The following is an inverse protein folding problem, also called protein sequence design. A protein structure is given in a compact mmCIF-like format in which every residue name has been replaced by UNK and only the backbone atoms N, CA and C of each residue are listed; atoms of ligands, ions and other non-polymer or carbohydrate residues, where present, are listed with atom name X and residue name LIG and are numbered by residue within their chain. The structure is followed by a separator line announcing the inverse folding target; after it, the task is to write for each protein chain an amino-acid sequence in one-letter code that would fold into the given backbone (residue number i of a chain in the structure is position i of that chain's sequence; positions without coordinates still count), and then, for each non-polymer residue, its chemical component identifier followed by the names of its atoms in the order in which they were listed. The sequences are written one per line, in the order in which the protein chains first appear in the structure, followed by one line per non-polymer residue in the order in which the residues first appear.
data_IF_060307889807
#
_entry.id   IF_060307889807
#
_cell.length_a   1.000
_cell.length_b   1.000
_cell.length_c   1.000
_cell.angle_alpha   90.00
_cell.angle_beta   90.00
_cell.angle_gamma   90.00
#
_symmetry.space_group_name_H-M   'P 1'
#
loop_
_entity.id
_entity.type
_entity.pdbx_description
1 polymer ?
#
# COMPACT_ATOMS: atom_id res chain seq x y z
N UNK A 1 -24.44 -47.58 27.49
CA UNK A 1 -26.02 -47.46 27.49
C UNK A 1 -26.26 -46.50 26.23
N UNK A 2 -26.84 -46.96 25.30
CA UNK A 2 -27.54 -46.47 24.05
C UNK A 2 -28.30 -45.45 24.46
N UNK A 3 -28.40 -44.18 23.27
CA UNK A 3 -29.57 -43.51 22.84
C UNK A 3 -29.38 -42.82 21.20
N UNK A 4 -30.26 -43.41 20.52
CA UNK A 4 -30.45 -43.12 19.19
C UNK A 4 -31.44 -42.14 19.16
N UNK A 5 -31.68 -41.10 18.00
CA UNK A 5 -32.72 -40.46 17.78
C UNK A 5 -32.04 -39.12 17.54
N UNK A 6 -32.65 -38.28 16.40
CA UNK A 6 -33.67 -38.65 15.44
C UNK A 6 -33.17 -38.01 14.28
N UNK A 7 -33.43 -38.26 13.15
CA UNK A 7 -33.76 -37.58 11.99
C UNK A 7 -35.38 -36.81 11.82
N UNK A 8 -34.91 -35.68 11.02
CA UNK A 8 -36.20 -34.90 10.64
C UNK A 8 -35.58 -34.30 9.85
N UNK A 9 -35.80 -34.68 8.21
CA UNK A 9 -35.97 -34.28 7.42
C UNK A 9 -37.34 -33.14 7.13
N UNK A 10 -37.06 -32.10 6.96
CA UNK A 10 -38.03 -31.23 5.99
C UNK A 10 -37.59 -30.34 4.83
N UNK A 11 -38.23 -31.34 3.82
CA UNK A 11 -38.17 -31.10 2.37
C UNK A 11 -39.55 -30.40 2.48
N UNK A 12 -39.30 -28.80 2.15
CA UNK A 12 -40.56 -27.81 1.92
C UNK A 12 -40.05 -27.06 0.45
N UNK A 13 -40.72 -28.07 -0.72
CA UNK A 13 -40.70 -27.41 -2.17
C UNK A 13 -41.90 -26.43 -1.83
N UNK A 14 -41.40 -25.03 -2.52
CA UNK A 14 -42.63 -24.21 -3.04
C UNK A 14 -41.97 -23.93 -4.35
N UNK A 15 -42.74 -24.41 -5.82
CA UNK A 15 -43.23 -24.17 -6.89
C UNK A 15 -43.67 -22.67 -6.52
N UNK A 16 -43.20 -21.14 -7.14
CA UNK A 16 -44.19 -20.57 -8.02
C UNK A 16 -43.99 -20.05 -9.16
N UNK A 17 -45.19 -19.85 -9.40
CA UNK A 17 -45.46 -19.56 -10.82
C UNK A 17 -45.09 -18.56 -11.36
N UNK A 18 -44.48 -18.43 -12.78
CA UNK A 18 -44.35 -17.68 -14.16
C UNK A 18 -45.39 -16.93 -14.23
N UNK A 19 -45.63 -16.05 -13.97
CA UNK A 19 -46.49 -14.69 -14.58
C UNK A 19 -46.15 -13.72 -15.45
N UNK A 20 -46.39 -14.10 -16.86
CA UNK A 20 -46.07 -12.79 -17.89
C UNK A 20 -46.90 -12.48 -17.92
N UNK A 21 -46.74 -10.86 -18.16
CA UNK A 21 -47.80 -9.58 -19.34
C UNK A 21 -46.92 -8.71 -18.88
N UNK A 22 -46.75 -8.15 -19.32
CA UNK A 22 -47.28 -7.85 -21.18
C UNK A 22 -46.61 -6.21 -21.50
N UNK A 23 -46.15 -5.67 -22.54
CA UNK A 23 -45.73 -4.49 -23.11
C UNK A 23 -46.90 -3.77 -23.39
N UNK A 24 -46.53 -2.72 -23.60
CA UNK A 24 -46.90 -1.85 -25.13
C UNK A 24 -45.62 -0.55 -25.22
N UNK A 25 -45.60 -1.26 -26.51
CA UNK A 25 -44.46 0.25 -27.16
C UNK A 25 -45.01 1.74 -26.84
N UNK A 26 -44.39 2.33 -26.70
CA UNK A 26 -44.61 3.92 -27.55
C UNK A 26 -43.79 4.47 -28.25
N UNK A 27 -43.91 4.62 -29.19
CA UNK A 27 -43.13 5.29 -30.19
C UNK A 27 -43.16 6.74 -30.49
N UNK A 28 -41.72 7.16 -30.40
CA UNK A 28 -41.99 8.70 -30.22
C UNK A 28 -40.13 8.83 -31.08
N UNK A 29 -39.92 9.37 -32.16
CA UNK A 29 -39.13 9.35 -32.86
C UNK A 29 -39.38 10.92 -33.02
N UNK A 30 -38.23 11.86 -32.90
CA UNK A 30 -37.76 12.54 -32.83
C UNK A 30 -36.35 12.93 -33.63
N UNK A 31 -36.15 13.02 -34.74
CA UNK A 31 -34.80 13.41 -35.44
C UNK A 31 -35.22 14.76 -35.78
N UNK A 32 -33.80 15.54 -35.24
CA UNK A 32 -33.11 16.47 -36.30
C UNK A 32 -32.29 17.50 -35.13
N UNK A 33 -31.41 17.56 -35.59
CA UNK A 33 -30.80 17.38 -36.89
C UNK A 33 -28.54 18.24 -36.64
N UNK A 34 -28.20 17.91 -37.97
CA UNK A 34 -26.81 18.27 -38.16
C UNK A 34 -26.73 19.86 -37.25
N UNK A 35 -25.36 20.05 -36.79
CA UNK A 35 -24.68 20.94 -37.38
C UNK A 35 -22.80 20.96 -37.00
N UNK A 36 -22.10 20.71 -37.83
CA UNK A 36 -20.77 20.81 -38.22
C UNK A 36 -20.16 22.06 -38.10
N UNK A 37 -19.56 22.65 -37.19
CA UNK A 37 -18.50 23.62 -37.63
C UNK A 37 -17.52 23.25 -37.24
N UNK A 38 -16.63 22.92 -38.48
CA UNK A 38 -14.82 23.02 -38.52
C UNK A 38 -14.98 24.30 -38.78
N UNK A 39 -13.70 25.09 -38.46
CA UNK A 39 -13.01 25.95 -38.98
C UNK A 39 -12.52 26.86 -37.62
N UNK A 40 -11.16 26.52 -37.35
CA UNK A 40 -10.08 27.31 -37.57
C UNK A 40 -8.99 26.85 -37.24
N UNK A 41 -8.08 26.42 -38.41
CA UNK A 41 -6.35 25.94 -38.34
C UNK A 41 -6.23 27.92 -37.97
N UNK A 42 -5.61 28.21 -37.06
CA UNK A 42 -4.61 29.10 -37.14
C UNK A 42 -3.06 28.82 -36.56
N UNK A 43 -2.31 28.50 -38.69
CA UNK A 43 -0.95 28.62 -38.76
C UNK A 43 -0.37 29.66 -38.06
N UNK A 44 0.98 30.02 -37.60
CA UNK A 44 1.88 30.73 -36.92
C UNK A 44 3.02 30.26 -36.75
N UNK A 45 3.68 30.48 -37.78
CA UNK A 45 5.66 29.98 -38.39
C UNK A 45 6.14 30.86 -37.46
N UNK A 46 7.34 30.09 -37.69
CA UNK A 46 8.58 29.84 -37.25
C UNK A 46 9.11 31.46 -36.84
N UNK A 47 9.69 31.95 -36.48
CA UNK A 47 11.05 32.69 -36.51
C UNK A 47 12.50 31.60 -35.95
N UNK A 48 13.23 31.51 -36.79
CA UNK A 48 14.19 31.47 -36.23
C UNK A 48 15.25 32.24 -36.20
N UNK A 49 15.56 32.67 -34.87
CA UNK A 49 17.40 33.54 -35.80
C UNK A 49 18.44 33.20 -34.58
N UNK A 50 19.19 32.59 -35.14
CA UNK A 50 20.98 32.01 -34.02
C UNK A 50 20.81 33.70 -33.56
N UNK A 51 22.26 33.23 -32.17
CA UNK A 51 23.07 34.33 -32.23
C UNK A 51 24.64 33.24 -31.15
N UNK A 52 25.39 32.53 -32.68
CA UNK A 52 26.48 32.06 -31.38
C UNK A 52 27.42 33.35 -30.80
N UNK A 53 28.20 33.00 -29.59
CA UNK A 53 29.20 33.90 -29.48
C UNK A 53 30.21 32.66 -28.62
N UNK A 54 31.23 32.73 -29.71
CA UNK A 54 31.77 31.68 -29.17
C UNK A 54 33.15 32.65 -28.44
N UNK A 55 33.52 32.14 -27.24
CA UNK A 55 34.96 32.37 -27.04
C UNK A 55 35.04 33.29 -25.10
N UNK A 56 35.64 32.28 -24.69
CA UNK A 56 37.04 32.19 -23.88
C UNK A 56 37.10 31.16 -22.99
N UNK A 57 38.30 30.39 -24.10
CA UNK A 57 39.06 29.64 -23.04
C UNK A 57 40.23 29.99 -22.06
N UNK A 58 39.81 29.45 -21.21
CA UNK A 58 41.27 29.94 -20.04
C UNK A 58 41.93 28.65 -19.15
N UNK A 59 42.55 28.58 -20.00
CA UNK A 59 43.89 27.06 -19.81
C UNK A 59 44.41 27.62 -18.20
N UNK A 60 44.33 26.86 -17.06
CA UNK A 60 45.29 26.95 -15.51
C UNK A 60 45.25 25.16 -15.32
N UNK A 61 46.91 24.94 -15.85
CA UNK A 61 47.51 23.89 -16.10
C UNK A 61 47.09 23.56 -13.96
N UNK A 62 47.22 22.30 -13.22
CA UNK A 62 48.09 21.50 -12.53
C UNK A 62 48.50 22.48 -11.41
N UNK A 63 47.76 21.44 -10.47
CA UNK A 63 48.70 21.23 -9.45
C UNK A 63 47.80 20.41 -8.41
N UNK A 64 49.04 19.03 -8.22
CA UNK A 64 48.93 17.95 -7.00
C UNK A 64 47.76 17.72 -6.12
N UNK A 65 48.04 16.16 -6.59
CA UNK A 65 47.82 15.35 -5.82
C UNK A 65 47.47 15.37 -4.16
N UNK A 66 46.13 15.22 -3.90
CA UNK A 66 45.61 14.68 -2.65
C UNK A 66 44.96 13.27 -2.44
N UNK A 67 46.02 12.60 -2.17
CA UNK A 67 45.57 11.49 -1.47
C UNK A 67 44.82 11.07 -0.45
N UNK A 68 43.39 11.53 -1.15
CA UNK A 68 41.90 10.97 0.14
C UNK A 68 42.83 9.82 0.11
N UNK A 69 43.09 9.32 1.01
CA UNK A 69 42.68 8.13 2.02
C UNK A 69 41.22 7.87 2.55
N UNK A 70 40.87 6.48 1.82
CA UNK A 70 39.50 5.62 1.90
C UNK A 70 39.51 5.11 2.94
N UNK A 71 39.39 6.47 4.05
CA UNK A 71 39.09 5.37 5.17
C UNK A 71 37.89 5.55 5.42
N UNK A 72 37.30 3.82 4.62
CA UNK A 72 36.22 4.04 4.98
C UNK A 72 35.85 3.59 6.60
N UNK A 73 35.06 4.86 7.11
CA UNK A 73 34.46 5.00 8.55
C UNK A 73 33.84 4.11 8.06
N UNK A 74 33.48 2.66 8.24
CA UNK A 74 32.34 2.05 9.30
C UNK A 74 31.60 2.39 10.60
N UNK A 75 31.09 3.93 10.42
CA UNK A 75 30.43 4.18 11.04
C UNK A 75 29.18 3.27 11.40
N UNK A 76 29.02 2.91 11.76
CA UNK A 76 28.17 1.91 12.95
C UNK A 76 27.40 2.67 13.58
N UNK A 77 26.95 3.70 13.25
CA UNK A 77 25.85 4.92 13.59
C UNK A 77 24.61 4.03 14.20
N UNK A 78 24.28 3.60 15.03
CA UNK A 78 22.90 3.03 15.61
C UNK A 78 21.95 3.89 15.18
N UNK A 79 21.37 4.10 13.80
CA UNK A 79 20.35 4.65 13.48
C UNK A 79 19.40 4.67 14.73
N UNK A 80 19.15 5.81 15.30
CA UNK A 80 18.27 6.03 16.98
C UNK A 80 16.84 5.49 15.78
N UNK A 81 15.93 4.36 16.29
CA UNK A 81 15.00 3.88 16.01
C UNK A 81 14.02 4.85 15.22
N UNK A 82 13.47 5.41 14.61
CA UNK A 82 12.32 6.18 14.23
C UNK A 82 11.26 6.69 15.96
N UNK A 83 10.79 7.37 15.93
CA UNK A 83 9.80 7.72 17.08
C UNK A 83 8.97 7.07 17.16
N UNK A 84 8.11 6.73 15.75
CA UNK A 84 7.10 6.17 15.67
C UNK A 84 6.82 4.60 15.89
N UNK A 85 8.25 4.01 15.91
CA UNK A 85 8.04 2.70 16.68
C UNK A 85 7.88 2.54 17.86
N UNK A 86 7.77 3.54 18.72
CA UNK A 86 7.98 3.55 20.34
C UNK A 86 6.11 3.70 20.71
N UNK A 87 5.37 4.13 19.46
CA UNK A 87 4.47 4.91 19.78
C UNK A 87 3.31 3.18 19.60
N UNK A 88 2.52 3.90 21.12
CA UNK A 88 1.61 2.50 21.02
C UNK A 88 0.06 2.13 20.14
N UNK A 89 0.33 1.02 19.54
CA UNK A 89 -0.73 1.00 18.45
C UNK A 89 -1.92 -0.30 18.97
N UNK A 90 -3.34 0.09 18.98
CA UNK A 90 -3.86 -0.85 19.05
C UNK A 90 -4.50 -2.08 17.99
N UNK A 91 -4.22 -3.28 18.33
CA UNK A 91 -4.55 -4.53 17.20
C UNK A 91 -6.30 -4.38 17.41
N UNK A 92 -6.91 -3.97 16.36
CA UNK A 92 -8.41 -4.08 16.11
C UNK A 92 -9.22 -5.47 16.79
N UNK A 93 -8.73 -6.47 16.36
CA UNK A 93 -8.91 -7.84 16.43
C UNK A 93 -8.62 -8.44 18.32
N UNK A 94 -7.57 -8.58 18.53
CA UNK A 94 -6.88 -8.64 19.83
C UNK A 94 -7.44 -7.87 20.82
N UNK A 95 -7.37 -6.66 20.79
CA UNK A 95 -7.73 -5.02 21.40
C UNK A 95 -6.13 -5.33 22.36
N UNK A 96 -5.01 -6.23 22.02
CA UNK A 96 -4.03 -5.86 22.61
C UNK A 96 -2.72 -4.56 22.22
N UNK A 97 -2.47 -4.00 23.14
CA UNK A 97 -1.21 -3.31 22.51
C UNK A 97 -0.25 -3.52 22.35
N UNK A 98 0.45 -2.94 21.05
CA UNK A 98 2.03 -3.35 20.58
C UNK A 98 2.31 -1.92 20.17
N UNK A 99 3.58 -2.05 20.41
CA UNK A 99 4.63 -1.09 19.15
C UNK A 99 5.32 -2.10 17.82
N UNK A 100 6.43 -1.03 16.98
CA UNK A 100 6.72 -1.70 16.00
C UNK A 100 7.86 -1.93 16.69
N UNK A 101 8.54 -1.43 18.01
CA UNK A 101 9.80 -2.11 19.00
C UNK A 101 9.80 -3.49 19.22
N UNK A 102 8.32 -3.96 19.60
CA UNK A 102 8.26 -5.50 20.15
C UNK A 102 7.89 -6.56 18.64
N UNK A 103 8.62 -6.11 17.42
CA UNK A 103 8.87 -7.02 17.07
C UNK A 103 10.56 -6.88 16.42
N UNK A 104 11.25 -6.16 17.37
CA UNK A 104 13.07 -6.40 16.84
C UNK A 104 13.51 -7.50 16.61
N UNK A 105 14.20 -7.53 15.26
CA UNK A 105 14.97 -9.09 15.26
C UNK A 105 13.94 -9.97 14.31
N UNK A 106 12.58 -9.33 14.15
CA UNK A 106 11.79 -9.59 12.86
C UNK A 106 11.70 -9.08 11.82
N UNK A 107 11.64 -9.17 10.87
CA UNK A 107 10.88 -8.40 9.10
C UNK A 107 9.35 -8.04 9.57
N UNK A 108 9.25 -6.49 9.25
CA UNK A 108 7.91 -6.25 9.57
C UNK A 108 7.67 -5.69 8.12
N UNK A 109 6.42 -6.18 7.80
CA UNK A 109 5.40 -5.50 6.55
C UNK A 109 4.98 -4.35 6.41
N UNK A 110 4.60 -2.95 6.59
CA UNK A 110 3.81 -1.81 7.09
C UNK A 110 2.90 -1.51 5.89
N UNK A 111 1.97 -1.84 6.05
CA UNK A 111 1.03 -0.89 4.94
C UNK A 111 0.37 -0.12 5.70
N UNK A 112 -0.04 1.59 4.75
CA UNK A 112 -0.84 2.82 5.21
C UNK A 112 -2.04 2.35 4.05
N UNK A 113 -2.77 2.23 4.89
CA UNK A 113 -4.27 1.82 4.19
C UNK A 113 -5.23 2.92 4.67
N UNK A 114 -6.29 2.50 3.83
CA UNK A 114 -7.72 2.94 4.15
C UNK A 114 -9.00 2.12 3.90
N UNK A 115 -10.04 1.83 4.85
CA UNK A 115 -11.38 0.51 4.62
C UNK A 115 -11.58 0.78 3.28
N UNK A 116 -12.23 2.71 3.05
CA UNK A 116 -13.04 2.87 1.53
C UNK A 116 -11.91 2.96 0.09
N UNK A 117 -10.63 2.56 0.44
CA UNK A 117 -9.71 2.34 -0.33
C UNK A 117 -9.67 1.14 -1.93
N UNK A 118 -10.21 1.05 -3.05
CA UNK A 118 -10.36 -0.40 -3.36
C UNK A 118 -8.46 -0.78 -4.02
N UNK A 119 -7.77 -0.22 -3.71
CA UNK A 119 -6.76 -0.15 -4.15
C UNK A 119 -5.44 -1.02 -2.66
N UNK A 120 -6.19 -0.53 -1.64
CA UNK A 120 -5.73 -1.07 -0.29
C UNK A 120 -6.34 -2.79 -0.50
N UNK A 121 -7.60 -2.70 -0.82
CA UNK A 121 -7.92 -3.75 -1.07
C UNK A 121 -7.69 -5.19 -1.80
N UNK A 122 -7.07 -4.89 -2.94
CA UNK A 122 -6.29 -5.36 -4.27
C UNK A 122 -4.63 -5.50 -3.52
N UNK A 123 -4.26 -4.76 -2.64
CA UNK A 123 -3.05 -5.06 -1.82
C UNK A 123 -2.99 -5.69 -0.46
N UNK A 124 -3.98 -5.62 0.22
CA UNK A 124 -4.32 -6.47 1.05
C UNK A 124 -4.72 -8.23 0.69
N UNK A 125 -5.24 -8.25 -0.57
CA UNK A 125 -5.28 -9.47 -1.48
C UNK A 125 -3.66 -10.47 -1.55
N UNK A 126 -2.81 -9.16 -1.86
CA UNK A 126 -1.44 -9.65 -2.49
C UNK A 126 -0.64 -9.84 -1.04
N UNK A 127 -1.01 -9.33 -0.21
CA UNK A 127 -0.35 -9.50 1.24
C UNK A 127 -0.96 -11.01 1.44
N UNK A 128 -2.13 -11.16 1.61
CA UNK A 128 -2.86 -12.47 1.88
C UNK A 128 -2.00 -13.59 1.33
N UNK A 129 -1.73 -13.48 0.37
CA UNK A 129 -1.03 -14.49 -0.67
C UNK A 129 0.23 -14.39 -0.37
N UNK A 130 1.01 -13.42 -0.21
CA UNK A 130 2.63 -13.06 0.31
C UNK A 130 2.50 -14.46 1.71
N UNK A 131 1.42 -14.14 2.79
CA UNK A 131 1.56 -15.15 3.90
C UNK A 131 1.56 -16.71 3.29
N UNK A 132 0.80 -16.97 2.47
CA UNK A 132 0.87 -17.84 1.90
C UNK A 132 1.61 -18.93 1.22
N UNK A 133 2.43 -17.65 0.39
CA UNK A 133 3.80 -18.10 0.39
C UNK A 133 4.79 -18.13 1.22
N UNK A 134 4.73 -17.92 2.24
CA UNK A 134 6.06 -17.81 3.38
C UNK A 134 5.61 -18.79 4.25
N UNK A 135 3.85 -19.44 3.98
CA UNK A 135 3.66 -19.90 4.97
C UNK A 135 3.60 -19.76 6.96
N UNK A 136 3.59 -20.34 7.62
CA UNK A 136 3.78 -20.31 9.35
C UNK A 136 5.17 -19.95 9.48
N UNK A 137 5.47 -18.64 9.75
CA UNK A 137 7.08 -18.07 10.37
C UNK A 137 6.80 -16.98 11.40
N UNK A 138 7.67 -17.27 12.44
CA UNK A 138 7.65 -16.85 13.73
C UNK A 138 8.57 -15.40 13.75
N UNK A 139 9.38 -15.03 12.37
CA UNK A 139 10.55 -14.00 11.92
C UNK A 139 9.83 -12.95 10.80
N UNK A 140 8.66 -12.84 10.49
CA UNK A 140 7.99 -12.19 9.32
C UNK A 140 6.55 -11.61 10.15
N UNK A 141 6.03 -10.46 10.30
CA UNK A 141 4.70 -10.33 10.99
C UNK A 141 4.51 -8.80 9.61
N UNK A 142 3.32 -8.49 9.47
CA UNK A 142 2.47 -7.82 8.52
C UNK A 142 1.52 -6.79 9.59
N UNK A 143 1.58 -5.60 8.83
CA UNK A 143 0.62 -4.80 10.01
C UNK A 143 -0.34 -3.73 8.86
N UNK A 144 -1.29 -3.77 8.59
CA UNK A 144 -1.77 -2.56 8.25
C UNK A 144 -2.40 -1.88 9.01
N UNK A 145 -1.96 -0.36 8.63
CA UNK A 145 -2.30 0.56 9.53
C UNK A 145 -3.71 1.98 8.56
N UNK A 146 -4.67 1.89 9.21
CA UNK A 146 -5.56 2.57 9.16
C UNK A 146 -5.32 3.76 9.05
N UNK A 147 -4.96 4.74 8.38
CA UNK A 147 -4.64 6.56 8.51
C UNK A 147 -5.67 7.00 8.30
N UNK A 148 -6.71 6.78 8.03
CA UNK A 148 -8.35 7.78 7.84
C UNK A 148 -8.87 8.10 9.24
N UNK A 149 -8.34 9.32 9.41
CA UNK A 149 -9.26 10.33 10.28
C UNK A 149 -10.58 9.59 11.12
N UNK A 150 -10.92 9.16 10.23
CA UNK A 150 -12.87 9.27 10.03
C UNK A 150 -13.05 7.64 9.85
N UNK A 151 -12.26 7.19 10.11
CA UNK A 151 -12.58 6.01 10.39
C UNK A 151 -11.95 5.12 11.75
N UNK A 152 -12.46 4.40 12.34
CA UNK A 152 -12.58 3.92 14.06
C UNK A 152 -12.26 1.96 13.74
N UNK A 153 -11.94 1.65 14.96
CA UNK A 153 -11.37 0.52 15.04
C UNK A 153 -12.46 -0.58 14.88
N UNK A 154 -13.94 -0.27 15.41
CA UNK A 154 -15.05 -1.35 14.73
C UNK A 154 -15.32 -1.15 13.36
N UNK A 155 -15.25 -0.28 12.37
CA UNK A 155 -15.06 -0.24 11.03
C UNK A 155 -13.86 -1.18 10.94
N UNK A 156 -12.90 -0.87 10.75
CA UNK A 156 -11.52 -1.38 10.18
C UNK A 156 -11.11 -3.36 10.76
N UNK A 157 -12.08 -3.39 11.80
CA UNK A 157 -12.07 -4.66 12.16
C UNK A 157 -13.14 -5.53 11.39
N UNK A 158 -14.73 -5.05 11.14
CA UNK A 158 -15.58 -5.36 10.21
C UNK A 158 -15.23 -5.69 8.93
N UNK A 159 -14.39 -4.63 8.45
CA UNK A 159 -13.59 -4.80 7.00
C UNK A 159 -12.41 -5.93 6.93
N UNK A 160 -12.16 -6.11 8.07
CA UNK A 160 -10.89 -7.42 7.96
C UNK A 160 -11.47 -8.57 8.33
N UNK A 161 -12.49 -8.48 8.89
CA UNK A 161 -13.21 -9.83 9.27
C UNK A 161 -14.09 -10.34 8.04
N UNK A 162 -14.70 -9.43 7.22
CA UNK A 162 -15.66 -9.50 6.22
C UNK A 162 -14.84 -10.12 5.15
N UNK A 163 -13.27 -9.52 4.69
CA UNK A 163 -12.24 -10.03 3.73
C UNK A 163 -11.61 -11.52 4.13
N UNK A 164 -11.56 -11.91 5.82
CA UNK A 164 -10.95 -12.72 5.85
C UNK A 164 -9.41 -12.36 6.05
N UNK A 165 -8.84 -11.41 5.94
CA UNK A 165 -7.84 -11.14 6.82
C UNK A 165 -7.12 -11.42 8.03
N UNK A 166 -6.18 -12.24 8.52
CA UNK A 166 -5.72 -12.43 9.34
C UNK A 166 -4.37 -11.86 10.32
N UNK A 167 -3.68 -11.25 10.10
CA UNK A 167 -2.76 -10.72 10.26
C UNK A 167 -2.94 -9.48 11.33
N UNK A 168 -2.21 -8.25 11.75
CA UNK A 168 -2.54 -7.09 12.40
C UNK A 168 -2.76 -6.20 12.19
N UNK A 169 -3.40 -5.49 12.54
CA UNK A 169 -4.26 -4.17 12.20
C UNK A 169 -4.69 -3.17 13.77
N UNK A 170 -4.16 -1.88 12.71
CA UNK A 170 -4.24 -1.05 13.85
C UNK A 170 -5.20 0.27 13.16
N UNK A 171 -5.82 1.21 14.02
CA UNK A 171 -5.81 2.71 13.68
C UNK A 171 -4.52 3.69 14.09
N UNK A 172 -4.40 4.30 13.17
CA UNK A 172 -3.04 4.84 12.92
C UNK A 172 -3.17 6.07 14.10
N UNK A 173 -2.40 6.06 15.17
CA UNK A 173 -2.34 7.40 16.01
C UNK A 173 -2.40 8.67 15.13
N UNK A 174 -2.31 9.49 15.36
CA UNK A 174 -1.91 10.86 14.24
C UNK A 174 -0.47 11.08 14.63
N UNK A 175 0.24 10.86 15.52
CA UNK A 175 1.28 11.11 15.71
C UNK A 175 1.97 10.04 14.83
N UNK A 176 1.98 9.05 14.81
CA UNK A 176 2.31 7.71 14.07
C UNK A 176 2.29 8.50 12.58
N UNK A 177 1.06 9.22 12.07
CA UNK A 177 0.98 9.15 10.40
C UNK A 177 1.84 10.67 10.06
N UNK A 178 1.69 11.42 11.14
CA UNK A 178 2.57 12.44 11.17
C UNK A 178 4.35 11.90 10.63
N UNK A 179 4.21 11.36 11.79
CA UNK A 179 5.87 10.59 11.51
C UNK A 179 6.33 10.01 10.35
N UNK A 180 5.64 9.50 9.61
CA UNK A 180 5.26 8.72 8.19
C UNK A 180 5.64 9.67 6.89
N UNK A 181 4.34 10.84 7.06
CA UNK A 181 4.70 11.67 6.20
C UNK A 181 6.26 12.26 6.61
N UNK A 182 6.40 12.97 7.61
CA UNK A 182 7.50 13.22 7.87
C UNK A 182 9.04 12.51 7.41
N UNK A 183 9.07 11.42 7.30
CA UNK A 183 10.14 10.85 7.36
C UNK A 183 10.25 9.84 5.74
N UNK A 184 9.25 9.65 5.49
CA UNK A 184 8.62 8.96 3.91
C UNK A 184 8.31 9.67 3.10
N UNK A 185 7.76 10.85 3.74
CA UNK A 185 6.48 11.78 2.01
C UNK A 185 5.79 11.54 2.63
N UNK A 186 4.57 12.60 1.97
CA UNK A 186 2.98 12.62 2.11
C UNK A 186 2.78 11.74 1.54
N UNK A 187 3.23 11.07 0.68
CA UNK A 187 2.42 10.07 0.31
C UNK A 187 1.56 8.50 0.99
N UNK A 188 2.49 8.58 2.10
CA UNK A 188 2.29 7.62 2.99
C UNK A 188 0.83 7.83 3.41
N UNK A 189 0.44 9.36 3.42
CA UNK A 189 -0.70 9.68 3.94
C UNK A 189 -2.06 9.49 2.82
N UNK A 190 -1.44 9.00 1.57
CA UNK A 190 -2.15 8.73 0.36
C UNK A 190 -2.70 7.19 0.53
N UNK A 191 -3.59 6.42 0.60
CA UNK A 191 -3.94 5.35 0.73
C UNK A 191 -4.50 4.93 -0.48
N UNK A 192 -5.01 5.07 -1.71
CA UNK A 192 -4.95 4.61 -3.26
C UNK A 192 -3.88 4.42 -3.85
N UNK A 193 -2.42 5.03 -3.17
CA UNK A 193 -1.09 4.59 -4.24
C UNK A 193 -0.30 3.50 -3.40
N UNK A 194 -0.95 3.25 -1.90
CA UNK A 194 -0.51 1.47 -1.79
C UNK A 194 0.59 1.86 -0.85
N UNK A 195 0.84 2.78 -0.35
CA UNK A 195 2.36 3.25 0.09
C UNK A 195 2.19 1.41 1.10
N UNK A 196 3.92 1.05 1.15
CA UNK A 196 4.36 -0.16 2.06
C UNK A 196 5.63 0.42 1.99
N UNK A 197 6.19 0.00 3.36
CA UNK A 197 7.59 -0.26 3.90
C UNK A 197 7.80 -1.83 4.60
N UNK A 198 8.68 -2.00 4.22
CA UNK A 198 9.84 -3.24 5.35
C UNK A 198 10.74 -2.05 6.55
N UNK A 199 10.76 -3.03 7.52
CA UNK A 199 11.42 -2.88 8.89
C UNK A 199 11.96 -4.43 8.70
N UNK A 200 13.61 -4.34 8.45
CA UNK A 200 14.39 -5.22 8.64
C UNK A 200 14.79 -5.68 10.10
N UNK A 201 15.55 -6.67 10.38
CA UNK A 201 15.93 -7.01 11.44
C UNK A 201 16.53 -6.30 12.72
N UNK A 202 17.35 -5.24 12.23
CA UNK A 202 18.20 -4.46 12.52
C UNK A 202 17.26 -3.35 12.98
N UNK A 203 16.35 -2.97 12.54
CA UNK A 203 15.61 -1.88 12.77
C UNK A 203 15.45 -1.17 11.14
N UNK A 204 16.06 -1.16 10.12
CA UNK A 204 16.27 -0.23 9.10
C UNK A 204 14.85 -0.12 8.64
N UNK A 205 14.78 0.96 8.06
CA UNK A 205 13.62 1.13 6.91
C UNK A 205 13.85 1.07 5.58
N UNK A 206 12.56 0.10 4.78
CA UNK A 206 13.21 0.30 3.37
C UNK A 206 11.78 0.52 2.96
N UNK A 207 11.28 2.15 2.24
CA UNK A 207 10.55 2.20 1.76
C UNK A 207 9.75 1.11 0.07
N UNK A 208 9.06 0.46 0.08
CA UNK A 208 8.44 -0.27 -1.55
C UNK A 208 8.13 1.25 -2.13
N UNK A 209 8.41 0.89 -3.34
CA UNK A 209 7.90 1.79 -4.51
C UNK A 209 6.08 1.84 -4.63
N UNK A 210 5.32 2.93 -4.91
CA UNK A 210 3.87 3.29 -4.87
C UNK A 210 3.53 2.22 -5.88
N UNK A 211 2.34 1.96 -5.85
CA UNK A 211 1.38 0.89 -6.84
C UNK A 211 1.27 -0.40 -5.71
N UNK A 212 0.44 -0.90 -6.74
CA UNK A 212 0.21 -2.18 -5.89
C UNK A 212 0.93 -3.28 -6.15
N UNK A 213 1.62 -3.86 -5.79
CA UNK A 213 3.12 -5.11 -5.50
C UNK A 213 2.01 -6.67 -5.30
N UNK A 214 2.51 -7.28 -6.75
CA UNK A 214 2.23 -8.65 -6.69
C UNK A 214 2.55 -9.45 -5.16
N UNK A 215 2.61 -10.56 -4.69
CA UNK A 215 2.60 -11.23 -3.70
C UNK A 215 4.61 -11.96 -4.22
N UNK A 216 4.81 -11.85 -5.04
CA UNK A 216 5.78 -12.70 -6.14
C UNK A 216 7.16 -10.90 -5.36
N UNK A 217 6.45 -10.03 -5.98
CA UNK A 217 7.05 -8.55 -6.22
C UNK A 217 7.56 -8.43 -4.39
N UNK A 218 6.51 -9.08 -3.22
CA UNK A 218 6.90 -8.72 -2.42
C UNK A 218 7.86 -9.59 -1.90
N UNK A 219 7.49 -10.20 -2.19
CA UNK A 219 8.32 -11.87 -1.40
C UNK A 219 9.85 -11.86 -2.01
N UNK A 220 10.34 -11.66 -2.76
CA UNK A 220 11.54 -11.18 -3.79
C UNK A 220 12.02 -9.95 -3.08
N UNK A 221 11.02 -8.72 -2.62
CA UNK A 221 11.73 -7.75 -2.08
C UNK A 221 12.17 -8.25 -0.95
N UNK A 222 11.32 -8.98 0.25
CA UNK A 222 11.46 -9.42 1.77
C UNK A 222 12.23 -10.71 1.99
N UNK A 223 12.29 -11.19 0.63
CA UNK A 223 13.54 -12.50 0.87
C UNK A 223 14.83 -12.23 1.55
N UNK A 224 15.67 -11.43 1.00
CA UNK A 224 16.77 -10.82 1.52
C UNK A 224 17.17 -10.28 3.14
N UNK A 225 16.18 -9.98 3.46
CA UNK A 225 15.87 -9.57 4.89
C UNK A 225 15.34 -10.78 5.76
N UNK A 226 14.73 -11.58 4.82
CA UNK A 226 15.00 -13.25 5.65
C UNK A 226 15.87 -13.92 6.13
N UNK A 227 16.38 -14.48 5.02
CA UNK A 227 17.70 -14.76 4.68
C UNK A 227 18.63 -13.95 5.55
N UNK A 228 18.57 -13.46 6.25
CA UNK A 228 19.78 -12.74 6.93
C UNK A 228 19.62 -13.01 8.27
N UNK A 229 21.46 -13.90 9.00
CA UNK A 229 21.15 -14.41 10.14
C UNK A 229 21.58 -13.16 10.97
N UNK A 230 21.06 -13.43 12.40
CA UNK A 230 21.26 -12.06 13.24
C UNK A 230 22.48 -12.06 14.09
#
# INVERSE_FOLDING_TARGET
MKSKNSLVSFVLLLAFLVAACGAPADDGMMEEDAAMTEEAMHDAAMTEEAMMTEEAMHDTAMTDEAMMTEEAMADDAMMEAPAWFGIPLTNVRTNETFTIQDFKGKVVLVETMAVWCPNCLKQQGQVQELHNLLGERDDFVSIGLDIDPNEDSSKLLSFIDGQGFDWAYAVSPADVSRDLASLYGDQFLNPPSTPMLVIDRKGNVHPLPFGIKSADDLLKFIQPFLDESM
#
